data_IF_849823125406
#
_entry.id   IF_849823125406
#
_cell.length_a   1.000
_cell.length_b   1.000
_cell.length_c   1.000
_cell.angle_alpha   90.00
_cell.angle_beta   90.00
_cell.angle_gamma   90.00
#
_symmetry.space_group_name_H-M   'P 1'
#
loop_
_entity.id
_entity.type
_entity.pdbx_description
1 polymer ?
#
# COMPACT_ATOMS: atom_id res chain seq x y z
N UNK A 1 8.47 5.12 -7.97
CA UNK A 1 8.38 4.53 -6.22
C UNK A 1 9.07 3.92 -5.77
N UNK A 2 10.36 3.63 -6.28
CA UNK A 2 11.33 3.13 -5.58
C UNK A 2 11.88 4.09 -4.17
N UNK A 3 11.72 5.44 -5.06
CA UNK A 3 12.43 6.26 -3.70
C UNK A 3 11.65 6.57 -2.47
N UNK A 4 10.48 6.45 -2.94
CA UNK A 4 9.62 6.64 -1.75
C UNK A 4 9.76 5.28 -0.91
N UNK A 5 10.20 4.27 -1.32
CA UNK A 5 9.72 2.74 -0.38
C UNK A 5 11.69 2.73 0.35
N UNK A 6 12.06 3.08 -0.47
CA UNK A 6 13.65 3.77 -0.08
C UNK A 6 13.80 4.35 1.26
N UNK A 7 13.56 5.75 0.89
CA UNK A 7 12.98 6.74 2.34
C UNK A 7 11.97 6.46 3.50
N UNK A 8 10.79 5.38 2.76
CA UNK A 8 9.81 5.01 4.02
C UNK A 8 10.93 3.70 4.98
N UNK A 9 11.32 3.00 4.17
CA UNK A 9 12.10 2.03 4.55
C UNK A 9 13.27 2.79 5.85
N UNK A 10 13.85 3.99 5.70
CA UNK A 10 15.04 4.70 6.63
C UNK A 10 14.10 5.39 7.65
N UNK A 11 12.82 5.97 7.54
CA UNK A 11 12.11 5.97 8.79
C UNK A 11 11.19 5.31 9.60
N UNK A 12 11.42 3.72 9.20
CA UNK A 12 11.25 2.59 10.00
C UNK A 12 9.62 2.16 9.13
N UNK A 13 9.08 2.73 8.18
CA UNK A 13 7.40 2.14 7.52
C UNK A 13 7.86 1.52 6.60
N UNK A 14 7.05 -0.16 6.87
CA UNK A 14 7.35 -1.20 6.23
C UNK A 14 6.47 -1.23 5.42
N UNK A 15 5.25 -0.79 5.49
CA UNK A 15 4.09 -0.91 5.18
C UNK A 15 3.23 0.29 4.17
N UNK A 16 3.00 0.07 3.11
CA UNK A 16 2.15 1.44 2.49
C UNK A 16 0.77 0.56 2.00
N UNK A 17 -0.12 1.67 2.22
CA UNK A 17 -1.72 1.16 2.16
C UNK A 17 -1.99 1.95 0.83
N UNK A 18 -3.02 1.86 0.01
CA UNK A 18 -3.88 2.17 -1.01
C UNK A 18 -4.75 2.45 -1.52
N UNK A 19 -5.82 3.20 -1.64
CA UNK A 19 -6.86 2.54 -2.22
C UNK A 19 -7.05 3.22 -3.88
N UNK A 20 -6.70 2.22 -4.69
CA UNK A 20 -6.43 1.82 -6.24
C UNK A 20 -7.90 2.19 -7.23
N UNK A 21 -8.65 3.04 -8.29
CA UNK A 21 -8.80 2.97 -9.02
C UNK A 21 -8.52 1.88 -10.07
N UNK A 22 -9.43 1.28 -10.84
CA UNK A 22 -9.51 0.38 -11.98
C UNK A 22 -8.23 0.89 -12.56
N UNK A 23 -8.32 2.07 -12.92
CA UNK A 23 -7.22 2.00 -14.16
C UNK A 23 -5.54 1.95 -13.43
N UNK A 24 -6.11 2.02 -12.44
CA UNK A 24 -4.18 2.47 -11.82
C UNK A 24 -3.75 1.02 -10.70
N UNK A 25 -4.99 -0.07 -10.77
CA UNK A 25 -4.23 -1.29 -10.06
C UNK A 25 -3.09 -1.81 -10.77
N UNK A 26 -3.20 -1.80 -12.19
CA UNK A 26 -1.59 -2.87 -12.94
C UNK A 26 -0.70 -1.53 -12.92
N UNK A 27 -0.61 -0.16 -12.27
CA UNK A 27 0.45 -0.04 -12.07
C UNK A 27 0.89 -0.18 -10.73
N UNK A 28 -0.11 -0.16 -9.57
CA UNK A 28 0.47 -0.78 -8.42
C UNK A 28 0.73 -1.84 -7.85
N UNK A 29 -0.37 -3.04 -8.71
CA UNK A 29 1.00 -4.21 -9.10
C UNK A 29 2.22 -4.22 -9.45
N UNK A 30 2.45 -3.59 -10.67
CA UNK A 30 3.87 -3.26 -10.40
C UNK A 30 5.01 -3.13 -9.81
N UNK A 31 4.63 -2.11 -9.21
CA UNK A 31 5.29 -1.59 -7.88
C UNK A 31 5.38 -2.53 -6.58
N UNK A 32 4.52 -3.45 -6.69
CA UNK A 32 4.33 -4.96 -5.80
C UNK A 32 3.70 -4.76 -4.51
N UNK A 33 2.57 -4.01 -4.74
CA UNK A 33 1.13 -3.61 -4.40
C UNK A 33 0.23 -5.34 -4.52
N UNK A 34 -0.71 -5.11 -3.87
CA UNK A 34 -1.38 -6.32 -3.82
C UNK A 34 -2.79 -6.11 -3.20
N UNK A 35 -3.88 -6.46 -3.64
CA UNK A 35 -5.47 -6.36 -3.08
C UNK A 35 -5.16 -7.62 -1.81
N UNK A 36 -4.09 -8.69 -1.51
CA UNK A 36 -4.29 -9.70 -0.51
C UNK A 36 -3.40 -8.13 0.36
N UNK A 37 -4.13 -8.08 1.57
CA UNK A 37 -3.30 -7.22 2.31
C UNK A 37 -2.74 -7.59 3.60
N UNK A 38 -1.75 -8.10 4.04
CA UNK A 38 -1.52 -8.90 4.89
C UNK A 38 -1.23 -8.01 6.05
N UNK A 39 -1.31 -6.70 6.49
CA UNK A 39 -1.66 -5.59 7.69
C UNK A 39 -3.07 -6.15 8.29
N UNK A 40 -2.96 -6.46 9.42
CA UNK A 40 -4.47 -6.64 9.64
C UNK A 40 -5.29 -5.33 10.10
N UNK A 41 -6.58 -5.21 9.29
CA UNK A 41 -7.42 -4.35 9.69
C UNK A 41 -7.63 -3.22 10.38
N UNK A 42 -7.33 -3.95 12.28
CA UNK A 42 -7.63 -2.97 13.00
C UNK A 42 -6.79 -1.93 12.93
N UNK A 43 -5.49 -2.45 12.51
CA UNK A 43 -4.17 -1.02 12.35
C UNK A 43 -4.32 -0.06 11.45
N UNK A 44 -5.47 -0.57 10.22
CA UNK A 44 -5.36 0.76 9.36
C UNK A 44 -7.37 1.54 9.28
N UNK A 45 -8.00 0.64 9.61
CA UNK A 45 -9.55 0.67 9.51
C UNK A 45 -9.85 2.52 10.77
N UNK A 46 -10.82 3.02 9.91
CA UNK A 46 -10.67 4.31 10.66
C UNK A 46 -9.47 5.92 10.76
N UNK A 47 -8.23 4.89 10.07
CA UNK A 47 -7.22 5.91 10.19
C UNK A 47 -7.05 5.92 8.45
N UNK A 48 -7.37 5.45 7.60
CA UNK A 48 -7.09 5.79 5.93
C UNK A 48 -8.29 5.89 5.11
N UNK A 49 -8.59 6.67 4.29
CA UNK A 49 -9.65 7.27 3.50
C UNK A 49 -9.92 6.19 3.06
N UNK A 50 -11.58 5.66 3.03
CA UNK A 50 -11.79 4.77 2.44
C UNK A 50 -12.67 5.38 0.76
N UNK A 51 -12.65 5.07 0.02
CA UNK A 51 -12.82 5.36 -1.29
C UNK A 51 -13.66 3.91 -2.13
N UNK A 52 -15.10 4.70 -2.40
CA UNK A 52 -16.10 4.09 -3.52
C UNK A 52 -15.54 3.46 -4.73
N UNK A 53 -15.76 2.15 -5.25
CA UNK A 53 -15.39 2.20 -6.34
C UNK A 53 -13.86 1.69 -6.47
N UNK A 54 -12.84 2.04 -5.37
CA UNK A 54 -11.64 1.64 -5.48
C UNK A 54 -11.33 0.32 -4.40
N UNK A 55 -9.98 -0.54 -5.15
CA UNK A 55 -9.89 -1.45 -4.08
C UNK A 55 -8.30 -1.05 -3.81
N UNK A 56 -8.69 -1.49 -2.50
CA UNK A 56 -7.41 -1.28 -1.16
C UNK A 56 -6.25 -2.29 -1.12
N UNK A 57 -5.37 -2.06 -1.69
CA UNK A 57 -4.25 -2.63 -2.00
C UNK A 57 -2.76 -2.43 -0.75
N UNK A 58 -2.03 -3.24 -0.97
CA UNK A 58 -1.07 -2.92 -0.05
C UNK A 58 0.09 -3.75 -0.32
N UNK A 59 1.55 -2.79 0.33
CA UNK A 59 2.90 -3.07 -0.21
C UNK A 59 3.59 -3.11 1.09
N UNK A 60 4.23 -4.41 0.90
CA UNK A 60 4.96 -4.91 2.09
C UNK A 60 6.70 -4.17 2.02
N UNK A 61 7.21 -3.51 2.63
CA UNK A 61 8.82 -3.10 2.24
C UNK A 61 9.69 -4.09 3.40
N UNK A 62 10.31 -4.31 2.19
CA UNK A 62 11.73 -5.22 3.47
C UNK A 62 13.08 -4.05 3.74
N UNK A 63 13.68 -3.88 4.51
CA UNK A 63 14.80 -3.64 4.71
C UNK A 63 15.86 -4.33 4.15
N UNK A 64 17.01 -4.05 3.45
CA UNK A 64 18.11 -4.79 2.76
C UNK A 64 19.08 -5.06 3.83
#
# INVERSE_FOLDING_TARGET
MNHLKDYQVQCGNYHLLTFADEFAIGYFSKQGFSANVEMPKKLYHGYIKEYEGATLMGCQLHPQ
#
